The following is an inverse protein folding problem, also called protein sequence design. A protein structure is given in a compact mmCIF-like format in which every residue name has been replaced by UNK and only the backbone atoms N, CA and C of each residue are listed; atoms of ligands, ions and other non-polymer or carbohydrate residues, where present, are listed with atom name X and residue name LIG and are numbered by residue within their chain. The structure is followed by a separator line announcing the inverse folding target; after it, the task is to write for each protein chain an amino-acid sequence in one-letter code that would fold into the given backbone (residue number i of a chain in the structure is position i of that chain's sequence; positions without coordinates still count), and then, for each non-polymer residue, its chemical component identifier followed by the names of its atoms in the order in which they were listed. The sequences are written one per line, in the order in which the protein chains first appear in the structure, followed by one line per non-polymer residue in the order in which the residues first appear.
data_IF_844448618384
#
_entry.id   IF_844448618384
#
_cell.length_a   1.000
_cell.length_b   1.000
_cell.length_c   1.000
_cell.angle_alpha   90.00
_cell.angle_beta   90.00
_cell.angle_gamma   90.00
#
_symmetry.space_group_name_H-M   'P 1'
#
loop_
_entity.id
_entity.type
_entity.pdbx_description
1 polymer ?
#
# COMPACT_ATOMS: atom_id res chain seq x y z
N UNK A 1 0.59 5.12 -11.72
CA UNK A 1 -0.15 4.51 -10.80
C UNK A 1 -1.32 5.55 -10.39
N UNK A 2 -1.90 5.00 -9.37
CA UNK A 2 -3.38 5.87 -9.22
C UNK A 2 -3.47 5.46 -7.62
N UNK A 3 -3.84 6.69 -6.81
CA UNK A 3 -4.55 6.27 -5.76
C UNK A 3 -5.33 5.95 -5.23
N UNK A 4 -5.88 5.11 -4.57
CA UNK A 4 -6.93 4.03 -4.09
C UNK A 4 -7.00 4.06 -2.78
N UNK A 5 -8.62 4.05 -2.12
CA UNK A 5 -8.61 3.67 -0.92
C UNK A 5 -8.41 2.19 -0.91
N UNK A 6 -8.12 2.07 0.46
CA UNK A 6 -7.74 0.41 0.52
C UNK A 6 -8.61 -0.48 1.04
N UNK A 7 -9.87 0.07 1.56
CA UNK A 7 -11.08 -0.82 1.62
C UNK A 7 -11.50 -1.47 0.61
N UNK A 8 -11.73 -0.37 -0.44
CA UNK A 8 -12.39 -0.28 -1.88
C UNK A 8 -11.50 -1.25 -3.26
N UNK A 9 -10.15 -1.30 -2.40
CA UNK A 9 -9.53 -2.40 -2.76
C UNK A 9 -9.23 -3.82 -3.02
N UNK A 10 -9.77 -4.28 -1.35
CA UNK A 10 -9.84 -5.47 -0.55
C UNK A 10 -11.26 -5.98 -1.01
N UNK A 11 -12.23 -4.94 -0.99
CA UNK A 11 -13.44 -5.28 -1.22
C UNK A 11 -13.78 -5.56 -2.59
N UNK A 12 -12.92 -4.88 -3.15
CA UNK A 12 -12.76 -5.34 -5.10
C UNK A 12 -12.41 -6.53 -5.66
N UNK A 13 -11.47 -6.88 -4.34
CA UNK A 13 -10.65 -8.10 -4.84
C UNK A 13 -11.61 -9.65 -4.40
N UNK A 14 -12.19 -8.97 -2.96
CA UNK A 14 -13.29 -10.29 -2.73
C UNK A 14 -14.56 -10.90 -3.32
N UNK A 15 -14.96 -9.07 -3.79
CA UNK A 15 -16.53 -9.45 -3.93
C UNK A 15 -17.05 -8.64 -5.27
N UNK A 16 -16.31 -8.30 -6.56
CA UNK A 16 -16.57 -7.73 -7.73
C UNK A 16 -16.10 -8.58 -8.79
N UNK A 17 -17.25 -9.29 -9.61
CA UNK A 17 -16.94 -9.81 -11.03
C UNK A 17 -15.09 -9.69 -11.42
N UNK A 18 -14.91 -11.07 -11.82
CA UNK A 18 -13.29 -10.58 -12.02
C UNK A 18 -12.92 -10.24 -13.37
N UNK A 19 -13.99 -9.47 -14.42
CA UNK A 19 -13.88 -8.72 -15.50
C UNK A 19 -13.86 -7.09 -14.77
N UNK A 20 -14.66 -7.10 -14.07
CA UNK A 20 -14.56 -5.71 -13.59
C UNK A 20 -13.50 -5.66 -12.66
N UNK A 21 -12.78 -6.32 -12.08
CA UNK A 21 -11.73 -6.13 -11.08
C UNK A 21 -10.54 -6.07 -11.84
N UNK A 22 -10.34 -6.72 -12.95
CA UNK A 22 -8.95 -6.69 -14.01
C UNK A 22 -9.13 -5.27 -14.29
N UNK A 23 -10.45 -4.58 -14.60
CA UNK A 23 -10.37 -3.40 -15.17
C UNK A 23 -10.28 -2.17 -14.53
N UNK A 24 -10.30 -2.56 -12.90
CA UNK A 24 -9.81 -1.61 -11.94
C UNK A 24 -8.45 -1.81 -11.69
N UNK A 25 -8.09 -3.17 -11.87
CA UNK A 25 -5.74 -3.02 -11.81
C UNK A 25 -5.82 -2.47 -13.00
N UNK A 26 -6.42 -2.38 -14.35
CA UNK A 26 -5.84 -1.44 -15.01
C UNK A 26 -5.67 -0.09 -14.88
N UNK A 27 -7.04 0.15 -14.45
CA UNK A 27 -7.11 1.56 -14.50
C UNK A 27 -5.93 2.29 -13.01
N UNK A 28 -5.93 1.91 -12.16
CA UNK A 28 -4.70 1.88 -11.59
C UNK A 28 -3.40 1.39 -11.44
N UNK A 29 -3.40 0.94 -12.52
CA UNK A 29 -1.87 0.59 -13.19
C UNK A 29 -0.69 -0.40 -12.19
N UNK A 30 -1.44 -1.52 -11.54
CA UNK A 30 -0.86 -2.17 -10.77
C UNK A 30 -1.33 -3.47 -11.20
N UNK A 31 -0.60 -4.65 -10.66
CA UNK A 31 -0.50 -5.94 -11.01
C UNK A 31 -0.11 -6.69 -9.23
N UNK A 32 -0.87 -6.50 -8.63
CA UNK A 32 -1.05 -7.48 -7.47
C UNK A 32 -0.76 -9.27 -7.78
N UNK A 33 -0.29 -9.49 -6.60
CA UNK A 33 -0.04 -11.11 -6.77
C UNK A 33 -1.39 -11.17 -5.40
N UNK A 34 -2.00 -12.43 -5.25
CA UNK A 34 -3.57 -12.63 -4.73
C UNK A 34 -2.72 -12.86 -3.61
N UNK A 35 -1.80 -13.33 -2.96
CA UNK A 35 -1.57 -13.00 -1.34
C UNK A 35 -1.15 -11.74 -0.79
N UNK A 36 -0.95 -11.22 -1.62
CA UNK A 36 -0.50 -9.35 -1.46
C UNK A 36 -2.02 -9.03 -0.54
N UNK A 37 -2.76 -9.11 -1.56
CA UNK A 37 -4.12 -8.49 -1.49
C UNK A 37 -4.63 -9.57 -0.14
N UNK A 38 -4.35 -10.36 0.01
CA UNK A 38 -5.09 -11.43 1.62
C UNK A 38 -4.40 -10.72 2.59
N UNK A 39 -2.81 -10.38 2.88
CA UNK A 39 -2.55 -9.79 3.89
C UNK A 39 -2.89 -8.38 3.91
N UNK A 40 -2.76 -7.64 2.94
CA UNK A 40 -3.37 -6.23 3.04
C UNK A 40 -5.11 -6.42 3.18
N UNK A 41 -6.16 -7.34 3.37
CA UNK A 41 -7.33 -7.23 3.55
C UNK A 41 -7.24 -7.81 5.19
N UNK A 42 -6.40 -8.47 5.19
CA UNK A 42 -5.99 -9.09 7.14
C UNK A 42 -5.95 -7.78 7.61
N UNK A 43 -4.95 -7.26 7.36
CA UNK A 43 -4.45 -5.36 8.18
C UNK A 43 -5.64 -4.73 7.62
N UNK A 44 -6.51 -4.45 6.57
CA UNK A 44 -7.54 -3.35 6.83
C UNK A 44 -8.72 -3.92 7.54
N UNK A 45 -9.06 -5.10 7.80
CA UNK A 45 -10.33 -5.19 8.72
C UNK A 45 -10.11 -5.38 9.85
N UNK A 46 -8.60 -5.58 10.29
CA UNK A 46 -7.42 -5.47 11.65
C UNK A 46 -7.95 -4.06 12.21
N UNK A 47 -7.29 -2.94 11.79
CA UNK A 47 -7.31 -2.00 11.47
C UNK A 47 -8.86 -0.95 11.48
N UNK A 48 -10.05 -1.82 11.01
CA UNK A 48 -11.18 -0.86 10.81
C UNK A 48 -12.10 -1.59 12.30
N UNK A 49 -11.61 -2.34 13.42
CA UNK A 49 -11.32 -3.15 14.34
C UNK A 49 -11.32 -1.47 15.65
N UNK A 50 -10.30 -0.71 15.15
CA UNK A 50 -9.75 0.26 15.90
C UNK A 50 -10.25 1.94 15.82
N UNK A 51 -10.46 1.96 14.50
CA UNK A 51 -10.83 2.87 13.98
C UNK A 51 -11.48 2.56 12.46
N UNK A 52 -12.86 3.02 12.23
CA UNK A 52 -13.78 2.77 11.27
C UNK A 52 -14.12 4.25 10.17
N UNK A 53 -12.81 5.24 10.48
CA UNK A 53 -13.33 6.41 9.68
C UNK A 53 -12.28 5.81 7.96
N UNK A 54 -13.29 5.91 7.13
CA UNK A 54 -13.15 5.62 6.23
C UNK A 54 -12.27 6.41 4.98
N UNK A 55 -12.29 7.31 5.49
CA UNK A 55 -10.84 8.41 4.76
C UNK A 55 -9.66 8.31 5.01
N UNK A 56 -9.48 7.67 5.99
CA UNK A 56 -8.17 7.31 7.04
C UNK A 56 -7.43 5.98 5.82
N UNK A 57 -8.13 5.42 5.23
CA UNK A 57 -7.97 4.31 4.01
C UNK A 57 -7.43 5.11 2.46
N UNK A 58 -7.88 6.02 2.55
CA UNK A 58 -7.75 6.92 1.13
C UNK A 58 -6.63 7.17 0.82
N UNK A 59 -6.68 7.34 -0.55
CA UNK A 59 -5.10 8.11 -0.70
C UNK A 59 -3.68 7.14 -1.10
N UNK A 60 -3.89 6.31 -0.53
CA UNK A 60 -2.92 5.12 -0.88
C UNK A 60 -2.51 4.70 -2.25
N UNK A 61 -0.91 4.79 -2.92
CA UNK A 61 -0.78 4.48 -3.67
C UNK A 61 -0.14 2.36 -3.11
N UNK A 62 -0.70 1.65 -3.86
CA UNK A 62 -0.52 0.15 -3.65
C UNK A 62 0.69 -0.61 -4.80
N UNK A 63 2.23 -0.57 -4.72
CA UNK A 63 3.28 -1.37 -5.18
C UNK A 63 3.82 -0.32 -6.13
N UNK A 64 3.82 0.94 -5.03
CA UNK A 64 4.65 2.27 -5.42
C UNK A 64 5.66 2.44 -5.97
N UNK A 65 5.75 2.20 -7.59
CA UNK A 65 7.09 1.98 -7.95
C UNK A 65 8.18 3.32 -8.44
N UNK A 66 9.27 3.39 -7.88
CA UNK A 66 9.96 4.52 -8.85
C UNK A 66 11.32 3.98 -9.57
N UNK A 67 10.75 3.81 -11.19
CA UNK A 67 11.38 3.20 -12.15
C UNK A 67 12.76 3.63 -12.32
N UNK A 68 13.49 4.79 -12.30
CA UNK A 68 14.37 5.54 -12.01
C UNK A 68 15.63 5.15 -11.41
N UNK A 69 15.51 4.44 -10.08
CA UNK A 69 16.56 3.79 -9.85
C UNK A 69 15.97 2.41 -9.08
N UNK A 70 14.55 1.72 -9.50
CA UNK A 70 14.41 0.38 -9.31
C UNK A 70 13.83 0.01 -8.12
N UNK A 71 13.29 0.78 -7.30
CA UNK A 71 12.71 0.82 -5.93
C UNK A 71 11.47 0.57 -5.70
N UNK A 72 10.56 -0.04 -5.17
CA UNK A 72 9.34 -0.34 -5.09
C UNK A 72 8.74 -0.17 -3.51
N UNK A 73 7.43 0.12 -3.14
CA UNK A 73 7.33 -0.16 -1.61
C UNK A 73 5.84 -0.69 -2.11
N UNK A 74 5.54 -1.41 -0.63
CA UNK A 74 4.45 -1.90 -1.00
C UNK A 74 2.96 -0.87 -0.86
N UNK A 75 2.99 -0.28 0.22
CA UNK A 75 1.90 0.98 0.39
C UNK A 75 2.43 2.20 0.63
N UNK A 76 2.16 3.40 0.38
CA UNK A 76 2.78 4.44 0.08
C UNK A 76 1.67 5.79 0.02
N UNK A 77 1.56 6.63 1.16
CA UNK A 77 0.70 7.79 1.32
C UNK A 77 1.34 8.82 1.34
N UNK A 78 0.97 10.35 0.63
CA UNK A 78 1.33 11.27 0.91
C UNK A 78 0.84 12.14 1.21
N UNK A 79 0.57 12.28 2.74
CA UNK A 79 -0.34 13.52 3.47
C UNK A 79 0.10 14.98 3.13
N UNK A 80 0.00 16.04 3.96
CA UNK A 80 0.32 17.17 3.74
C UNK A 80 1.52 17.21 4.61
N UNK A 81 1.85 16.57 5.75
CA UNK A 81 2.92 16.83 6.95
C UNK A 81 3.39 15.92 7.05
N UNK A 82 3.14 14.38 6.72
CA UNK A 82 3.77 13.89 6.50
C UNK A 82 3.59 12.17 5.42
N UNK A 83 4.34 11.42 5.44
CA UNK A 83 4.62 10.14 4.66
C UNK A 83 4.26 9.02 5.18
N UNK A 84 3.33 8.11 5.12
CA UNK A 84 2.95 6.90 5.58
C UNK A 84 3.39 5.64 4.44
N UNK A 85 4.55 5.03 4.94
CA UNK A 85 5.12 3.73 4.18
C UNK A 85 4.76 2.28 5.01
N UNK A 86 4.10 1.79 4.76
CA UNK A 86 3.67 0.06 5.02
C UNK A 86 4.52 -0.61 3.67
N UNK A 87 4.85 -1.86 4.87
CA UNK A 87 5.61 -2.61 3.96
C UNK A 87 4.67 -4.20 4.54
N UNK A 88 4.02 -4.71 3.80
CA UNK A 88 3.91 -5.78 3.77
C UNK A 88 4.53 -7.12 3.42
N UNK A 89 4.52 -8.26 4.62
CA UNK A 89 5.33 -8.61 4.69
C UNK A 89 4.71 -10.59 5.43
N UNK A 90 4.74 -11.62 4.97
CA UNK A 90 4.46 -12.69 4.93
C UNK A 90 5.15 -13.51 6.05
N UNK A 91 6.46 -13.44 6.06
CA UNK A 91 7.47 -14.01 6.98
C UNK A 91 8.73 -13.01 6.78
N UNK A 92 9.29 -12.18 8.07
CA UNK A 92 10.50 -11.39 8.22
C UNK A 92 11.28 -11.56 9.69
N UNK A 93 12.15 -11.17 9.39
CA UNK A 93 12.97 -11.16 10.97
C UNK A 93 13.00 -9.47 11.22
N UNK A 94 13.03 -9.01 12.44
CA UNK A 94 12.94 -7.70 12.71
C UNK A 94 14.36 -7.03 12.17
N UNK A 95 15.59 -7.57 12.14
CA UNK A 95 16.33 -6.84 11.57
C UNK A 95 16.01 -6.55 10.00
N UNK A 96 15.94 -7.36 9.18
CA UNK A 96 15.50 -6.76 7.69
C UNK A 96 14.72 -6.00 7.59
N UNK A 97 13.32 -6.19 8.32
CA UNK A 97 12.55 -5.59 8.40
C UNK A 97 12.75 -3.85 8.57
N UNK A 98 13.60 -3.95 10.06
CA UNK A 98 13.87 -2.47 10.15
C UNK A 98 14.79 -2.11 9.04
N UNK A 99 15.95 -3.01 8.59
CA UNK A 99 16.73 -2.40 7.85
C UNK A 99 16.09 -1.79 6.19
N UNK A 100 14.84 -2.56 5.83
CA UNK A 100 14.42 -1.85 4.35
C UNK A 100 13.77 -0.78 4.90
N UNK A 101 13.10 -0.46 6.05
CA UNK A 101 12.30 1.04 6.68
C UNK A 101 13.60 1.82 6.49
N UNK A 102 14.44 2.02 6.92
CA UNK A 102 15.61 2.65 7.08
C UNK A 102 15.82 3.22 5.68
N UNK A 103 16.42 2.24 4.70
CA UNK A 103 16.67 2.28 3.29
C UNK A 103 15.39 2.92 2.73
N UNK A 104 13.89 2.90 2.55
CA UNK A 104 12.90 3.34 2.11
C UNK A 104 12.81 4.58 2.89
N UNK A 105 13.36 5.01 4.22
CA UNK A 105 13.53 6.20 4.93
C UNK A 105 14.18 7.41 4.04
N UNK A 106 15.56 6.84 3.84
CA UNK A 106 16.46 7.66 2.82
C UNK A 106 15.84 7.61 1.71
N UNK A 107 14.75 6.96 0.92
CA UNK A 107 14.41 7.50 -0.69
C UNK A 107 13.10 8.43 -0.43
N UNK A 108 12.63 8.42 0.75
CA UNK A 108 11.76 9.33 1.04
C UNK A 108 12.10 10.60 1.68
N UNK A 109 13.12 10.88 2.35
CA UNK A 109 13.42 11.97 3.13
C UNK A 109 13.61 13.23 1.65
N UNK A 110 13.64 13.15 0.70
CA UNK A 110 13.89 14.30 -0.24
C UNK A 110 12.87 15.21 -0.56
N UNK A 111 11.29 14.38 -0.02
CA UNK A 111 10.15 15.57 0.15
C UNK A 111 10.24 16.40 0.92
N UNK A 112 11.32 16.41 2.34
CA UNK A 112 10.98 17.19 3.29
C UNK A 112 10.17 17.13 3.95
N UNK A 113 9.29 15.34 4.26
CA UNK A 113 8.02 15.37 5.18
C UNK A 113 8.35 14.45 6.30
N UNK A 114 7.78 14.19 7.45
CA UNK A 114 7.68 13.22 8.48
C UNK A 114 7.69 12.14 7.57
N UNK A 115 8.20 11.23 8.02
CA UNK A 115 8.47 9.94 7.18
C UNK A 115 8.06 8.91 8.89
#
# INVERSE_FOLDING_TARGET
MRQINLISLTQAYKNVDDVVYRKLLKYLKINPKEHELDDLDKMVNELLTIEDEIDLYSDFYFGYSIPQIGKEFDLLKFGEESIINIELKRTSDGAKIQKQLLINKYYLKFLGLEI
#
